data_IF_199357723601
#
_entry.id   IF_199357723601
#
_cell.length_a   1.000
_cell.length_b   1.000
_cell.length_c   1.000
_cell.angle_alpha   90.00
_cell.angle_beta   90.00
_cell.angle_gamma   90.00
#
_symmetry.space_group_name_H-M   'P 1'
#
loop_
_entity.id
_entity.type
_entity.pdbx_description
1 polymer ?
#
# COMPACT_ATOMS: atom_id res chain seq x y z
N UNK A 1 -34.66 40.70 45.96
CA UNK A 1 -34.75 39.41 46.23
C UNK A 1 -33.64 38.50 45.47
N UNK A 2 -32.92 38.23 44.55
CA UNK A 2 -31.88 37.29 44.18
C UNK A 2 -30.69 37.65 43.83
N UNK A 3 -30.05 38.81 45.05
CA UNK A 3 -28.62 39.23 45.16
C UNK A 3 -28.27 38.20 45.82
N UNK A 4 -26.86 37.31 45.93
CA UNK A 4 -25.89 36.81 47.09
C UNK A 4 -25.17 38.20 47.89
N UNK A 5 -25.82 38.56 48.80
CA UNK A 5 -24.91 39.69 49.61
C UNK A 5 -23.73 39.77 50.46
N UNK A 6 -23.23 38.52 50.49
CA UNK A 6 -22.53 38.05 51.25
C UNK A 6 -21.03 37.85 50.37
N UNK A 7 -21.24 38.43 49.00
CA UNK A 7 -20.68 38.33 48.34
C UNK A 7 -20.34 39.50 47.22
N UNK A 8 -20.41 40.36 47.55
CA UNK A 8 -20.34 42.20 47.00
C UNK A 8 -18.93 42.19 47.12
N UNK A 9 -18.55 43.47 45.79
CA UNK A 9 -17.72 44.20 45.70
C UNK A 9 -17.53 45.25 45.23
N UNK A 10 -16.36 45.95 46.29
CA UNK A 10 -16.35 47.64 46.00
C UNK A 10 -15.10 47.64 45.17
N UNK A 11 -15.52 48.11 43.71
CA UNK A 11 -14.04 48.70 43.24
C UNK A 11 -13.81 50.24 43.48
N UNK A 12 -12.44 50.28 43.73
CA UNK A 12 -11.98 51.73 44.30
C UNK A 12 -10.96 52.25 43.22
N UNK A 13 -11.04 53.56 42.54
CA UNK A 13 -9.80 54.15 42.30
C UNK A 13 -8.87 54.78 42.86
N UNK A 14 -7.61 54.75 43.34
CA UNK A 14 -6.95 55.12 44.29
C UNK A 14 -5.57 56.00 43.69
N UNK A 15 -5.75 57.31 43.39
CA UNK A 15 -4.56 57.81 42.78
C UNK A 15 -3.32 57.81 42.98
N UNK A 16 -2.30 56.84 42.59
CA UNK A 16 -0.71 56.94 42.71
C UNK A 16 -0.73 55.35 43.08
N UNK A 17 -1.87 54.20 43.78
CA UNK A 17 -1.89 53.04 43.43
C UNK A 17 -2.77 52.16 42.90
N UNK A 18 -3.52 52.65 42.04
CA UNK A 18 -4.54 52.36 40.87
C UNK A 18 -5.79 51.52 41.48
N UNK A 19 -6.26 51.08 40.46
CA UNK A 19 -7.85 49.81 41.36
C UNK A 19 -7.48 49.00 42.13
N UNK A 20 -8.28 49.17 43.30
CA UNK A 20 -8.75 48.01 44.46
C UNK A 20 -10.13 47.68 44.82
N UNK A 21 -10.22 46.06 44.82
CA UNK A 21 -11.09 45.32 45.29
C UNK A 21 -11.30 45.29 46.76
N UNK A 22 -12.34 45.67 47.16
CA UNK A 22 -12.67 45.32 48.40
C UNK A 22 -14.15 44.25 48.31
N UNK A 23 -13.68 43.28 49.09
CA UNK A 23 -14.45 42.25 48.97
C UNK A 23 -15.17 42.61 50.33
N UNK A 24 -17.14 42.55 49.84
CA UNK A 24 -18.27 43.03 51.17
C UNK A 24 -19.75 42.65 50.96
N UNK A 25 -19.46 41.75 52.70
CA UNK A 25 -20.91 40.88 52.61
C UNK A 25 -21.76 42.26 53.19
N UNK A 26 -22.90 42.29 52.17
CA UNK A 26 -23.62 43.50 52.29
C UNK A 26 -24.35 43.04 53.44
N UNK A 27 -24.86 41.74 53.83
CA UNK A 27 -25.78 41.25 54.49
C UNK A 27 -25.32 40.88 56.32
N UNK A 28 -24.17 41.57 56.46
CA UNK A 28 -23.14 41.88 57.53
C UNK A 28 -23.60 43.31 57.69
N UNK A 29 -23.11 44.10 56.56
CA UNK A 29 -23.56 45.66 57.06
C UNK A 29 -24.86 46.25 57.26
N UNK A 30 -26.00 45.14 56.34
CA UNK A 30 -27.25 45.90 56.59
C UNK A 30 -27.64 45.06 58.23
N UNK A 31 -26.81 44.29 58.38
CA UNK A 31 -27.44 43.83 60.47
C UNK A 31 -27.02 44.19 61.25
N UNK A 32 -25.52 44.99 61.03
CA UNK A 32 -24.75 45.62 61.90
C UNK A 32 -23.77 46.81 61.16
N UNK A 33 -24.26 48.12 61.51
CA UNK A 33 -24.00 48.94 61.16
C UNK A 33 -22.66 50.13 61.60
N UNK A 34 -21.87 49.21 62.46
CA UNK A 34 -20.45 48.86 62.54
C UNK A 34 -19.72 48.20 61.55
N UNK A 35 -20.23 47.76 60.57
CA UNK A 35 -19.11 47.00 59.74
C UNK A 35 -19.69 47.77 58.45
N UNK A 36 -19.90 49.08 58.73
CA UNK A 36 -20.62 49.61 57.47
C UNK A 36 -19.44 50.84 57.41
N UNK A 37 -18.62 50.94 55.72
CA UNK A 37 -17.53 51.37 55.67
C UNK A 37 -18.03 52.86 54.39
N UNK A 38 -17.45 53.88 54.98
CA UNK A 38 -17.24 54.93 53.89
C UNK A 38 -16.97 55.06 52.54
N UNK A 39 -17.93 55.09 50.87
CA UNK A 39 -17.67 54.90 49.77
C UNK A 39 -17.21 56.12 49.45
N UNK A 40 -16.05 55.89 48.66
CA UNK A 40 -15.72 57.22 47.82
C UNK A 40 -16.18 57.49 46.98
N UNK A 41 -15.78 58.86 46.34
CA UNK A 41 -15.97 59.79 44.65
C UNK A 41 -15.38 58.11 43.77
N UNK A 42 -16.30 57.80 43.06
CA UNK A 42 -16.20 57.01 41.75
C UNK A 42 -16.13 55.79 42.30
N UNK A 43 -16.16 55.32 43.56
CA UNK A 43 -16.41 53.62 43.81
C UNK A 43 -17.53 52.87 42.84
N UNK A 44 -17.26 51.97 42.25
CA UNK A 44 -18.28 51.19 41.56
C UNK A 44 -18.54 49.72 42.78
N UNK A 45 -19.96 49.43 42.89
CA UNK A 45 -20.41 48.62 43.94
C UNK A 45 -21.07 47.49 42.75
N UNK A 46 -20.39 46.63 42.74
CA UNK A 46 -20.97 44.99 42.22
C UNK A 46 -21.82 44.30 42.96
N UNK A 47 -22.78 43.45 42.89
CA UNK A 47 -23.61 42.80 43.74
C UNK A 47 -23.55 41.12 42.89
N UNK A 48 -23.30 40.73 43.42
CA UNK A 48 -23.52 39.34 42.29
C UNK A 48 -25.07 38.17 42.40
N UNK A 49 -25.14 38.14 41.14
CA UNK A 49 -26.74 37.32 41.52
C UNK A 49 -26.39 36.19 42.07
N UNK A 50 -27.93 35.50 42.96
CA UNK A 50 -27.63 34.18 43.58
C UNK A 50 -28.08 33.13 42.49
N UNK A 51 -27.07 32.19 42.05
CA UNK A 51 -27.10 31.53 41.05
C UNK A 51 -27.81 30.39 41.69
N UNK A 52 -29.11 30.51 41.79
CA UNK A 52 -30.25 29.33 42.06
C UNK A 52 -29.83 27.83 41.28
N UNK A 53 -29.49 26.93 41.18
CA UNK A 53 -29.31 26.29 40.76
C UNK A 53 -30.41 25.22 41.41
N UNK A 54 -31.82 25.24 40.13
CA UNK A 54 -32.56 24.35 40.31
C UNK A 54 -32.57 22.88 41.13
N UNK A 55 -32.55 22.36 42.25
CA UNK A 55 -32.07 21.31 42.76
C UNK A 55 -33.57 20.23 42.87
N UNK A 56 -33.66 20.45 41.52
CA UNK A 56 -34.83 19.13 41.62
C UNK A 56 -34.98 19.04 39.95
N UNK A 57 -34.40 18.03 39.82
CA UNK A 57 -33.96 17.93 37.92
C UNK A 57 -33.60 16.30 37.98
N UNK A 58 -34.03 15.77 37.17
CA UNK A 58 -33.79 14.46 37.09
C UNK A 58 -33.04 14.62 34.75
N UNK A 59 -32.74 13.45 34.75
CA UNK A 59 -32.17 13.14 33.23
C UNK A 59 -32.25 12.11 32.27
N UNK A 60 -33.05 11.76 31.34
CA UNK A 60 -33.10 10.98 30.15
C UNK A 60 -32.55 11.25 29.71
N UNK A 61 -31.54 10.16 28.99
CA UNK A 61 -30.83 10.02 27.89
C UNK A 61 -30.65 8.86 27.59
N UNK A 62 -29.78 9.17 25.86
CA UNK A 62 -29.50 7.78 25.10
C UNK A 62 -29.99 7.65 24.08
N UNK A 63 -30.31 6.96 23.03
CA UNK A 63 -30.97 7.47 21.44
C UNK A 63 -32.24 6.47 21.61
N UNK A 64 -32.19 5.76 22.66
CA UNK A 64 -33.23 4.37 22.67
C UNK A 64 -34.57 5.19 23.77
N UNK A 65 -34.31 6.42 23.76
CA UNK A 65 -35.55 7.09 24.28
C UNK A 65 -35.97 8.41 23.72
N UNK A 66 -37.61 8.59 23.17
CA UNK A 66 -37.94 9.59 22.74
C UNK A 66 -37.53 11.17 22.44
N UNK A 67 -37.52 11.12 23.36
CA UNK A 67 -37.31 12.69 23.87
C UNK A 67 -36.87 12.86 25.23
N UNK A 68 -35.14 12.47 24.99
CA UNK A 68 -33.81 13.15 25.76
C UNK A 68 -34.32 14.17 26.08
N UNK A 69 -33.75 14.67 28.07
CA UNK A 69 -33.78 15.25 28.23
C UNK A 69 -33.40 15.59 29.39
N UNK A 70 -33.82 17.00 29.98
CA UNK A 70 -33.62 17.59 31.53
C UNK A 70 -35.17 17.72 31.82
N UNK A 71 -35.53 16.20 33.29
CA UNK A 71 -37.16 16.91 33.43
C UNK A 71 -37.37 17.24 34.73
N UNK A 72 -38.65 17.62 35.05
CA UNK A 72 -38.77 18.26 36.49
C UNK A 72 -38.70 17.17 37.68
N UNK A 73 -38.20 16.73 38.57
CA UNK A 73 -37.79 16.05 39.49
C UNK A 73 -39.42 15.79 40.36
N UNK A 74 -39.94 14.86 40.75
CA UNK A 74 -41.15 15.05 41.88
C UNK A 74 -41.04 13.90 42.65
N UNK A 75 -41.12 14.19 44.25
CA UNK A 75 -40.92 13.22 45.24
C UNK A 75 -41.60 11.40 44.59
N UNK A 76 -41.25 10.67 44.84
CA UNK A 76 -41.90 9.56 44.55
C UNK A 76 -41.83 8.78 43.59
N UNK A 77 -41.23 9.76 42.02
CA UNK A 77 -40.82 9.53 41.06
C UNK A 77 -40.54 8.37 40.63
N UNK A 78 -40.83 7.34 39.66
CA UNK A 78 -39.76 6.29 39.42
C UNK A 78 -39.36 6.48 37.47
N UNK A 79 -38.26 5.34 37.36
CA UNK A 79 -38.03 5.13 36.03
C UNK A 79 -39.04 5.39 35.14
N UNK A 80 -39.96 4.28 35.28
CA UNK A 80 -41.32 4.45 34.71
C UNK A 80 -41.38 5.77 34.26
N UNK A 81 -42.13 6.62 35.28
CA UNK A 81 -42.56 8.22 35.03
C UNK A 81 -41.91 8.95 34.59
N UNK A 82 -39.84 8.93 34.51
CA UNK A 82 -39.36 9.78 33.47
C UNK A 82 -39.37 8.89 32.23
N UNK A 83 -39.47 7.95 31.79
CA UNK A 83 -39.38 7.45 30.59
C UNK A 83 -40.65 7.67 29.41
N UNK A 84 -41.92 8.07 30.46
CA UNK A 84 -43.41 8.55 30.14
C UNK A 84 -43.72 9.92 29.91
N UNK A 85 -42.21 10.57 30.51
CA UNK A 85 -42.69 12.08 30.66
C UNK A 85 -41.99 12.11 29.42
N UNK A 86 -40.51 11.31 28.95
CA UNK A 86 -39.93 11.28 27.61
C UNK A 86 -40.70 10.59 26.13
N UNK A 87 -42.01 10.95 26.68
CA UNK A 87 -42.66 10.21 25.34
C UNK A 87 -42.49 8.65 25.44
N UNK A 88 -41.82 8.03 26.11
CA UNK A 88 -41.64 6.53 25.83
C UNK A 88 -40.43 6.09 25.04
N UNK A 89 -39.93 4.83 25.10
CA UNK A 89 -38.85 4.17 24.14
C UNK A 89 -39.28 4.51 22.90
N UNK A 90 -37.96 4.48 22.04
CA UNK A 90 -38.00 4.90 20.49
C UNK A 90 -38.15 3.20 20.21
N UNK A 91 -38.51 3.20 18.77
CA UNK A 91 -38.96 1.51 17.91
C UNK A 91 -37.51 0.27 18.12
N UNK A 92 -36.18 1.30 18.16
CA UNK A 92 -35.24 0.67 18.27
C UNK A 92 -34.18 0.21 19.61
N UNK A 93 -35.51 0.88 20.31
CA UNK A 93 -34.17 0.63 21.66
C UNK A 93 -33.56 -0.46 22.24
N UNK A 94 -32.44 -0.61 23.10
CA UNK A 94 -31.84 -2.03 23.22
C UNK A 94 -32.38 -2.10 24.37
N UNK A 95 -32.95 -3.24 24.69
CA UNK A 95 -34.11 -3.46 25.67
C UNK A 95 -33.33 -5.06 26.99
N UNK A 96 -32.00 -5.28 26.48
CA UNK A 96 -31.34 -6.13 27.96
C UNK A 96 -30.83 -5.26 28.66
N UNK A 97 -30.77 -3.75 28.36
CA UNK A 97 -29.97 -2.85 29.64
C UNK A 97 -30.34 -1.65 29.66
N UNK A 98 -30.55 -0.97 30.28
CA UNK A 98 -30.60 0.61 31.30
C UNK A 98 -29.54 0.48 31.76
N UNK A 99 -29.13 1.96 32.39
CA UNK A 99 -28.11 2.55 33.28
C UNK A 99 -28.82 3.74 34.12
N UNK A 100 -29.05 3.44 35.38
CA UNK A 100 -29.36 4.26 36.07
C UNK A 100 -27.92 4.77 37.06
N UNK A 101 -27.80 6.21 36.63
CA UNK A 101 -26.58 6.70 37.56
C UNK A 101 -27.22 7.60 38.90
N UNK A 102 -27.28 7.43 39.57
CA UNK A 102 -27.15 8.42 41.29
C UNK A 102 -26.27 9.06 41.74
N UNK A 103 -26.89 10.20 41.91
CA UNK A 103 -25.96 11.26 42.40
C UNK A 103 -25.93 11.35 43.88
N UNK A 104 -25.73 11.17 44.83
CA UNK A 104 -25.31 10.84 46.00
C UNK A 104 -25.15 12.36 46.83
N UNK A 105 -25.06 12.42 48.06
CA UNK A 105 -25.52 13.50 48.59
C UNK A 105 -23.93 14.64 48.52
N UNK A 106 -22.74 13.60 48.96
CA UNK A 106 -21.47 13.60 48.46
C UNK A 106 -20.79 14.51 46.85
N UNK A 107 -21.84 14.49 45.81
CA UNK A 107 -22.15 14.57 44.70
C UNK A 107 -21.25 13.44 43.72
N UNK A 108 -20.58 12.31 44.49
CA UNK A 108 -20.09 10.56 44.11
C UNK A 108 -20.75 10.40 43.03
N UNK A 109 -20.85 9.61 42.01
CA UNK A 109 -21.95 9.17 41.32
C UNK A 109 -21.91 7.36 41.80
N UNK A 110 -23.08 6.87 41.78
CA UNK A 110 -23.11 5.45 41.56
C UNK A 110 -23.49 5.13 39.95
N UNK A 111 -22.99 3.89 39.81
CA UNK A 111 -24.05 3.03 38.72
C UNK A 111 -24.77 2.39 38.93
N UNK A 112 -25.86 2.06 38.42
CA UNK A 112 -26.96 0.55 38.82
C UNK A 112 -27.34 0.28 37.61
N UNK A 113 -26.92 -0.62 37.03
CA UNK A 113 -27.52 -1.41 35.61
C UNK A 113 -28.68 -2.68 35.55
N UNK A 114 -29.50 -2.35 34.55
CA UNK A 114 -30.50 -3.27 35.04
C UNK A 114 -31.13 -3.53 33.50
N UNK A 115 -31.71 -4.46 33.32
CA UNK A 115 -32.65 -4.76 31.93
C UNK A 115 -33.99 -4.62 31.89
N UNK A 116 -34.09 -3.36 30.51
CA UNK A 116 -35.13 -2.79 30.58
C UNK A 116 -36.09 -3.30 29.89
N UNK A 117 -36.03 -4.80 29.31
CA UNK A 117 -37.33 -6.14 29.43
C UNK A 117 -37.64 -6.19 30.97
N UNK A 118 -37.01 -6.04 31.68
CA UNK A 118 -37.81 -6.46 33.13
C UNK A 118 -38.97 -4.93 33.45
N UNK A 119 -38.97 -4.41 32.73
CA UNK A 119 -39.79 -3.22 32.68
C UNK A 119 -40.67 -2.93 31.56
N UNK A 120 -40.07 -3.35 30.35
CA UNK A 120 -40.80 -3.45 28.97
C UNK A 120 -41.34 -4.08 28.94
N UNK A 121 -41.98 -4.70 27.64
CA UNK A 121 -42.15 -5.40 26.79
C UNK A 121 -42.02 -4.58 25.23
N UNK A 122 -42.16 -5.75 24.14
CA UNK A 122 -42.33 -5.27 23.07
C UNK A 122 -43.72 -5.96 22.59
N UNK A 123 -44.96 -5.36 22.23
CA UNK A 123 -46.35 -6.17 21.84
C UNK A 123 -46.32 -6.14 20.53
N UNK A 124 -45.84 -4.96 19.73
CA UNK A 124 -45.59 -5.32 17.96
C UNK A 124 -44.72 -4.65 17.92
N UNK A 125 -44.04 -4.63 16.99
CA UNK A 125 -42.42 -4.00 16.34
C UNK A 125 -42.69 -2.10 16.64
N UNK A 126 -41.82 -2.12 17.65
CA UNK A 126 -41.53 -0.43 17.79
C UNK A 126 -42.37 -0.29 19.15
N UNK A 127 -43.38 -1.08 19.72
CA UNK A 127 -44.54 -0.78 20.84
C UNK A 127 -44.00 -1.20 21.49
N UNK A 128 -43.47 -0.86 22.97
CA UNK A 128 -43.43 -1.28 24.25
C UNK A 128 -43.90 -0.77 25.48
N UNK A 129 -44.45 -1.79 25.84
CA UNK A 129 -45.87 -1.80 27.12
C UNK A 129 -44.91 -1.99 27.97
N UNK A 130 -45.82 -1.26 29.52
CA UNK A 130 -44.87 -1.45 30.55
C UNK A 130 -45.67 -2.93 30.86
N UNK A 131 -44.55 -3.56 31.87
CA UNK A 131 -45.23 -5.25 31.93
C UNK A 131 -45.76 -5.17 33.43
N UNK A 132 -45.93 -4.48 34.17
CA UNK A 132 -46.75 -4.30 35.52
C UNK A 132 -45.71 -4.98 36.53
N UNK A 133 -44.18 -4.86 36.22
CA UNK A 133 -43.30 -5.08 37.43
C UNK A 133 -42.42 -4.57 37.71
N UNK A 134 -42.23 -4.22 39.18
CA UNK A 134 -42.15 -2.88 39.68
C UNK A 134 -40.74 -2.94 40.78
N UNK A 135 -40.58 -4.72 40.00
CA UNK A 135 -39.19 -4.63 41.02
C UNK A 135 -37.59 -3.65 40.43
N UNK A 136 -37.48 -3.67 38.73
CA UNK A 136 -36.69 -2.96 39.06
C UNK A 136 -36.88 -1.28 38.52
N UNK A 137 -37.94 -0.92 38.56
CA UNK A 137 -38.93 0.68 38.66
C UNK A 137 -37.68 1.23 39.97
N UNK A 138 -37.02 1.55 39.41
CA UNK A 138 -36.54 2.46 40.51
C UNK A 138 -37.17 4.02 40.90
N UNK A 139 -37.24 4.34 42.08
CA UNK A 139 -37.70 5.39 42.84
C UNK A 139 -36.30 6.07 42.37
N UNK A 140 -36.64 7.34 41.90
CA UNK A 140 -35.00 8.55 41.17
C UNK A 140 -35.25 9.35 42.27
N UNK A 141 -33.93 10.19 42.68
CA UNK A 141 -33.44 10.70 43.39
C UNK A 141 -33.15 12.37 42.53
N UNK A 142 -33.29 13.25 42.97
CA UNK A 142 -32.87 14.83 42.26
C UNK A 142 -31.56 14.48 42.22
N UNK A 143 -31.29 14.88 40.66
CA UNK A 143 -30.14 14.95 39.66
C UNK A 143 -29.43 13.69 39.22
N UNK A 144 -30.25 12.13 39.27
CA UNK A 144 -30.54 10.89 38.75
C UNK A 144 -30.46 11.26 37.39
N UNK A 145 -29.71 10.49 36.51
CA UNK A 145 -30.12 10.10 35.43
C UNK A 145 -29.90 8.55 34.51
N UNK A 146 -30.86 8.65 33.60
CA UNK A 146 -30.96 7.38 32.91
C UNK A 146 -31.24 7.34 31.64
N UNK A 147 -29.80 6.63 31.58
CA UNK A 147 -29.70 5.96 30.22
C UNK A 147 -30.07 5.08 29.38
N UNK A 148 -31.03 5.40 28.50
CA UNK A 148 -31.21 4.19 27.49
C UNK A 148 -30.83 4.02 26.21
N UNK A 149 -30.31 2.95 25.68
CA UNK A 149 -29.57 2.79 25.06
C UNK A 149 -30.34 2.05 23.10
N UNK A 150 -30.00 2.62 22.79
CA UNK A 150 -30.42 2.09 21.11
C UNK A 150 -29.76 1.05 20.80
N UNK A 151 -30.54 0.02 20.00
CA UNK A 151 -30.07 -1.35 19.40
C UNK A 151 -28.41 -0.86 18.12
N UNK A 152 -28.60 0.22 17.77
CA UNK A 152 -27.72 0.97 17.21
C UNK A 152 -26.42 1.10 17.67
N UNK A 153 -26.49 1.38 18.83
CA UNK A 153 -25.42 1.94 19.62
C UNK A 153 -24.91 0.36 20.36
N UNK A 154 -25.94 -0.24 20.43
CA UNK A 154 -25.61 -1.97 21.33
C UNK A 154 -24.69 -2.90 20.17
N UNK A 155 -25.38 -2.53 18.71
CA UNK A 155 -25.48 -3.97 18.19
C UNK A 155 -24.88 -3.48 16.36
N UNK A 156 -24.69 -2.12 16.87
CA UNK A 156 -24.33 -1.23 14.99
C UNK A 156 -25.82 -0.66 14.61
N UNK A 157 -25.14 -0.17 13.82
CA UNK A 157 -26.09 1.11 13.00
C UNK A 157 -26.45 0.01 11.76
N UNK A 158 -25.27 -0.03 11.27
CA UNK A 158 -25.49 -0.85 9.44
C UNK A 158 -24.94 -1.87 9.41
N UNK A 159 -25.10 -2.72 8.49
CA UNK A 159 -24.16 -4.14 8.14
C UNK A 159 -23.40 -3.34 6.66
N UNK A 160 -22.21 -3.56 6.53
CA UNK A 160 -21.32 -3.49 5.13
C UNK A 160 -21.15 -4.56 4.27
N UNK A 161 -21.06 -3.92 3.09
CA UNK A 161 -20.79 -5.30 2.37
C UNK A 161 -19.37 -3.80 1.25
N UNK A 162 -18.36 -5.01 1.13
CA UNK A 162 -17.02 -4.59 0.68
C UNK A 162 -17.23 -4.64 -1.06
N UNK A 163 -17.16 -4.01 -2.31
CA UNK A 163 -16.62 -4.77 -3.70
C UNK A 163 -15.49 -3.94 -3.99
N UNK A 164 -14.65 -4.95 -4.89
CA UNK A 164 -12.67 -4.53 -5.06
C UNK A 164 -12.50 -5.32 -6.40
N UNK A 165 -11.49 -5.05 -6.89
CA UNK A 165 -11.16 -4.84 -8.22
C UNK A 165 -11.94 -4.22 -9.59
N UNK A 166 -11.92 -5.12 -10.83
CA UNK A 166 -12.35 -4.56 -11.93
C UNK A 166 -14.22 -4.70 -11.73
N UNK A 167 -14.56 -3.13 -11.21
CA UNK A 167 -15.46 -2.65 -10.30
C UNK A 167 -15.14 -0.61 -10.94
N UNK A 168 -16.69 -0.63 -11.64
CA UNK A 168 -16.65 0.86 -11.77
C UNK A 168 -16.68 1.73 -10.19
N UNK A 169 -17.35 1.16 -9.05
CA UNK A 169 -17.37 2.20 -7.90
C UNK A 169 -17.03 1.07 -6.73
N UNK A 170 -15.56 1.00 -6.57
CA UNK A 170 -15.11 -0.17 -5.30
C UNK A 170 -15.39 0.49 -4.16
N UNK A 171 -15.63 0.20 -3.14
CA UNK A 171 -15.90 0.58 -1.83
C UNK A 171 -16.73 0.28 -0.75
N UNK A 172 -16.78 0.43 0.21
CA UNK A 172 -17.59 -0.52 1.39
C UNK A 172 -19.29 0.04 0.98
N UNK A 173 -19.96 -0.54 1.09
CA UNK A 173 -21.51 0.10 1.28
C UNK A 173 -22.84 -0.92 2.02
N UNK A 174 -23.31 -0.02 2.80
CA UNK A 174 -24.76 -0.43 3.55
C UNK A 174 -25.02 -1.50 2.58
N UNK A 175 -25.48 -2.69 3.84
CA UNK A 175 -25.75 -3.85 3.18
C UNK A 175 -27.69 -3.47 3.80
N UNK A 176 -28.49 -3.14 2.89
CA UNK A 176 -29.92 -3.86 3.40
C UNK A 176 -30.11 -5.28 3.30
N UNK A 177 -31.11 -5.10 3.97
CA UNK A 177 -32.35 -6.67 4.60
C UNK A 177 -32.13 -7.29 2.96
N UNK A 178 -31.81 -8.60 2.80
CA UNK A 178 -32.54 -9.29 1.66
C UNK A 178 -31.60 -9.02 0.37
N UNK A 179 -30.90 -7.88 -0.01
CA UNK A 179 -29.62 -7.75 -0.54
C UNK A 179 -28.60 -8.86 -0.99
N UNK A 180 -28.73 -9.15 -2.71
CA UNK A 180 -28.01 -10.37 -3.12
C UNK A 180 -26.49 -9.62 -3.37
N UNK A 181 -25.55 -10.76 -4.11
CA UNK A 181 -24.64 -10.62 -4.67
C UNK A 181 -24.77 -9.78 -5.80
N UNK A 182 -25.93 -10.25 -6.41
CA UNK A 182 -26.24 -9.36 -8.30
C UNK A 182 -26.81 -8.26 -8.25
N UNK A 183 -27.33 -7.70 -7.23
CA UNK A 183 -27.83 -6.61 -6.20
C UNK A 183 -26.47 -5.54 -6.45
N UNK A 184 -25.44 -6.07 -5.37
CA UNK A 184 -24.07 -5.24 -5.20
C UNK A 184 -23.68 -5.14 -6.83
N UNK A 185 -23.51 -6.18 -7.83
CA UNK A 185 -22.53 -6.24 -8.80
C UNK A 185 -23.22 -5.48 -9.66
N UNK A 186 -24.94 -5.50 -9.83
CA UNK A 186 -25.43 -4.62 -11.04
C UNK A 186 -25.26 -3.00 -10.44
N UNK A 187 -25.38 -2.73 -9.28
CA UNK A 187 -25.56 -1.11 -9.09
C UNK A 187 -23.76 -0.68 -8.73
N UNK A 188 -22.67 -1.24 -8.76
CA UNK A 188 -22.05 -0.71 -8.47
C UNK A 188 -20.70 -1.36 -9.17
N UNK A 189 -21.07 -2.37 -10.27
CA UNK A 189 -19.98 -3.40 -10.77
C UNK A 189 -19.44 -3.01 -12.16
N UNK A 190 -20.88 -1.99 -13.13
CA UNK A 190 -20.71 -1.19 -13.94
C UNK A 190 -20.54 -2.32 -15.03
N UNK A 191 -21.27 -3.16 -15.22
CA UNK A 191 -21.02 -4.18 -16.00
C UNK A 191 -21.67 -4.08 -17.45
N UNK A 192 -22.97 -3.22 -17.19
CA UNK A 192 -23.89 -2.71 -18.53
C UNK A 192 -23.17 -2.25 -19.60
N UNK A 193 -22.29 -1.71 -19.30
CA UNK A 193 -21.03 -1.07 -20.48
C UNK A 193 -20.50 -2.27 -20.45
N UNK A 194 -20.30 -2.83 -21.94
CA UNK A 194 -19.97 -3.96 -22.79
C UNK A 194 -18.24 -3.38 -23.05
N UNK A 195 -18.33 -2.49 -22.98
CA UNK A 195 -16.46 -2.12 -23.61
C UNK A 195 -15.73 -2.24 -21.88
N UNK A 196 -16.10 -1.91 -20.59
CA UNK A 196 -15.85 -2.18 -19.07
C UNK A 196 -15.96 -3.66 -19.55
N UNK A 197 -16.91 -4.61 -19.59
CA UNK A 197 -17.14 -5.75 -18.84
C UNK A 197 -16.18 -6.60 -20.15
N UNK A 198 -15.40 -6.52 -21.05
CA UNK A 198 -14.49 -7.08 -21.72
C UNK A 198 -13.21 -7.07 -20.99
N UNK A 199 -12.95 -6.15 -19.77
CA UNK A 199 -11.64 -5.92 -18.84
C UNK A 199 -11.88 -6.74 -17.54
N UNK A 200 -13.38 -7.50 -17.54
CA UNK A 200 -13.48 -8.67 -16.29
C UNK A 200 -13.10 -10.10 -16.94
N UNK A 201 -12.80 -10.79 -15.91
CA UNK A 201 -12.54 -12.28 -15.89
C UNK A 201 -13.94 -12.76 -15.58
N UNK A 202 -14.83 -13.37 -16.70
CA UNK A 202 -15.75 -13.51 -16.39
C UNK A 202 -16.30 -14.90 -15.74
N UNK A 203 -15.36 -15.96 -15.67
CA UNK A 203 -15.32 -17.33 -15.33
C UNK A 203 -15.55 -17.02 -13.98
N UNK A 204 -14.78 -16.23 -13.06
CA UNK A 204 -14.22 -16.56 -12.23
C UNK A 204 -14.14 -15.44 -10.88
N UNK A 205 -15.22 -15.12 -9.79
CA UNK A 205 -15.36 -14.22 -8.63
C UNK A 205 -14.96 -14.78 -7.37
N UNK A 206 -14.93 -14.16 -6.46
CA UNK A 206 -14.50 -14.31 -5.19
C UNK A 206 -15.53 -13.49 -4.09
N UNK A 207 -15.96 -14.29 -2.86
CA UNK A 207 -16.36 -13.84 -2.19
C UNK A 207 -16.11 -13.94 -0.70
N UNK A 208 -15.37 -13.14 0.12
CA UNK A 208 -14.72 -13.37 1.04
C UNK A 208 -15.47 -13.07 2.27
N UNK A 209 -15.53 -14.04 3.51
CA UNK A 209 -16.91 -14.16 4.41
C UNK A 209 -15.64 -14.28 5.53
N UNK A 210 -16.41 -13.12 6.90
CA UNK A 210 -15.36 -13.60 7.69
C UNK A 210 -16.17 -14.48 8.91
N UNK A 211 -15.51 -15.54 9.55
CA UNK A 211 -16.33 -16.60 10.12
C UNK A 211 -15.90 -15.84 11.85
N UNK A 212 -17.08 -16.06 12.91
CA UNK A 212 -17.30 -15.95 13.73
C UNK A 212 -16.18 -16.43 14.92
N UNK A 213 -15.52 -15.78 15.66
CA UNK A 213 -14.68 -15.90 16.28
C UNK A 213 -13.34 -16.73 15.60
N UNK A 214 -12.87 -16.62 14.42
CA UNK A 214 -11.94 -16.87 13.51
C UNK A 214 -10.98 -15.82 12.93
N UNK A 215 -9.42 -16.07 12.79
CA UNK A 215 -8.66 -15.32 11.82
C UNK A 215 -9.01 -15.31 10.47
N UNK A 216 -9.96 -16.54 9.96
CA UNK A 216 -9.16 -17.00 8.84
C UNK A 216 -10.67 -16.35 7.89
N UNK A 217 -10.62 -16.36 6.64
CA UNK A 217 -11.92 -15.35 6.02
C UNK A 217 -12.45 -16.98 4.83
N UNK A 218 -13.61 -17.29 5.23
CA UNK A 218 -14.29 -18.53 4.32
C UNK A 218 -14.04 -17.90 2.53
N UNK A 219 -13.65 -18.64 1.81
CA UNK A 219 -14.26 -18.21 0.34
C UNK A 219 -14.93 -18.78 -0.39
N UNK A 220 -15.91 -17.98 -1.17
CA UNK A 220 -16.24 -18.49 -2.05
C UNK A 220 -16.63 -18.40 -3.39
N UNK A 221 -16.77 -19.54 -4.29
CA UNK A 221 -16.16 -18.78 -5.41
C UNK A 221 -17.70 -18.87 -6.47
N UNK A 222 -17.37 -18.06 -7.33
CA UNK A 222 -18.91 -17.61 -8.63
C UNK A 222 -18.25 -17.23 -9.78
N UNK A 223 -19.60 -17.71 -10.54
CA UNK A 223 -19.30 -17.82 -12.41
C UNK A 223 -19.84 -16.00 -12.10
N UNK A 224 -19.16 -15.08 -12.43
CA UNK A 224 -19.62 -13.88 -12.86
C UNK A 224 -20.39 -13.66 -13.89
N UNK A 225 -19.87 -14.42 -15.18
CA UNK A 225 -21.12 -14.05 -16.42
C UNK A 225 -22.50 -14.81 -16.37
N UNK A 226 -22.33 -15.89 -15.64
CA UNK A 226 -23.69 -16.60 -14.96
C UNK A 226 -24.53 -15.91 -13.94
N UNK A 227 -23.73 -15.03 -13.30
CA UNK A 227 -24.35 -14.05 -12.10
C UNK A 227 -25.09 -12.99 -13.18
N UNK A 228 -24.33 -12.74 -14.39
CA UNK A 228 -24.80 -10.91 -15.00
C UNK A 228 -25.77 -11.98 -15.49
N UNK A 229 -26.26 -12.96 -16.35
CA UNK A 229 -26.69 -13.63 -16.97
C UNK A 229 -28.43 -13.73 -16.36
N UNK A 230 -28.28 -13.87 -15.08
CA UNK A 230 -29.18 -14.32 -13.83
C UNK A 230 -29.25 -15.30 -13.25
N UNK A 231 -28.34 -16.09 -13.32
CA UNK A 231 -28.21 -17.66 -12.85
C UNK A 231 -28.48 -17.36 -11.32
N UNK A 232 -29.70 -17.98 -10.58
CA UNK A 232 -30.27 -18.12 -9.17
C UNK A 232 -28.85 -18.92 -8.43
N UNK A 233 -28.30 -19.63 -8.95
CA UNK A 233 -27.01 -20.61 -8.44
C UNK A 233 -25.46 -20.14 -8.02
N UNK A 234 -25.62 -19.07 -8.84
CA UNK A 234 -24.69 -17.82 -9.10
C UNK A 234 -24.52 -16.52 -7.52
N UNK A 235 -26.19 -16.12 -7.40
CA UNK A 235 -26.84 -15.47 -6.96
C UNK A 235 -26.90 -15.48 -5.29
N UNK A 236 -25.83 -15.78 -4.62
CA UNK A 236 -26.11 -16.08 -3.10
C UNK A 236 -26.30 -14.16 -2.17
N UNK A 237 -26.80 -14.65 -1.19
CA UNK A 237 -26.96 -13.74 -0.19
C UNK A 237 -26.19 -13.65 0.44
N UNK A 238 -25.57 -11.89 0.77
CA UNK A 238 -25.11 -11.06 1.57
C UNK A 238 -25.07 -11.40 2.90
N UNK A 239 -23.70 -10.92 3.28
CA UNK A 239 -23.86 -11.33 5.02
C UNK A 239 -22.64 -9.86 5.31
N UNK A 240 -23.26 -9.26 6.48
CA UNK A 240 -21.92 -8.31 7.15
C UNK A 240 -20.60 -8.82 6.87
N UNK A 241 -19.88 -7.92 6.70
CA UNK A 241 -18.25 -7.50 6.40
C UNK A 241 -18.30 -8.42 5.19
N UNK A 242 -19.02 -9.11 4.40
CA UNK A 242 -18.59 -9.99 3.05
C UNK A 242 -17.91 -8.65 2.00
N UNK A 243 -16.73 -9.17 1.34
CA UNK A 243 -15.92 -8.82 0.69
C UNK A 243 -15.83 -9.48 -0.87
N UNK A 244 -16.63 -9.23 -2.06
CA UNK A 244 -16.38 -8.78 -3.03
C UNK A 244 -15.47 -8.56 -3.78
N UNK A 245 -14.68 -9.78 -4.43
CA UNK A 245 -13.53 -9.11 -5.45
C UNK A 245 -13.83 -10.06 -6.84
N UNK A 246 -13.59 -8.89 -7.73
CA UNK A 246 -13.96 -9.17 -9.14
C UNK A 246 -12.42 -9.15 -9.68
N UNK A 247 -12.27 -9.98 -10.57
CA UNK A 247 -10.76 -10.12 -10.87
C UNK A 247 -10.95 -9.04 -12.37
N UNK A 248 -9.84 -8.71 -12.92
CA UNK A 248 -9.56 -8.49 -14.15
C UNK A 248 -8.82 -9.38 -15.02
N UNK A 249 -8.85 -9.24 -16.75
CA UNK A 249 -8.53 -10.37 -17.43
C UNK A 249 -6.55 -10.21 -17.16
N UNK A 250 -6.51 -8.43 -16.89
CA UNK A 250 -4.94 -8.22 -16.53
C UNK A 250 -4.22 -8.99 -15.34
N UNK A 251 -5.39 -8.80 -14.53
CA UNK A 251 -4.57 -9.35 -13.07
C UNK A 251 -4.64 -11.08 -13.48
N UNK A 252 -5.14 -11.49 -13.94
CA UNK A 252 -5.61 -13.05 -13.95
C UNK A 252 -4.59 -13.99 -14.85
N UNK A 253 -4.55 -12.96 -16.00
CA UNK A 253 -3.96 -13.74 -17.41
C UNK A 253 -2.01 -13.20 -17.36
N UNK A 254 -1.38 -14.05 -17.64
CA UNK A 254 0.16 -13.54 -17.87
C UNK A 254 0.08 -13.50 -19.66
N UNK A 255 0.37 -12.42 -19.65
CA UNK A 255 0.44 -11.71 -21.50
C UNK A 255 1.59 -12.66 -21.38
N UNK A 256 1.72 -13.15 -22.62
CA UNK A 256 1.95 -14.39 -23.69
C UNK A 256 3.64 -13.01 -23.84
N UNK A 257 4.92 -13.74 -23.64
CA UNK A 257 6.02 -12.89 -23.87
C UNK A 257 6.48 -13.90 -24.68
N UNK A 258 7.93 -13.18 -25.55
CA UNK A 258 9.00 -13.52 -25.78
C UNK A 258 10.60 -13.03 -25.20
N UNK A 259 11.40 -14.00 -25.09
CA UNK A 259 12.69 -13.78 -24.91
C UNK A 259 13.84 -13.78 -25.94
N UNK A 260 14.43 -12.40 -25.42
CA UNK A 260 15.62 -12.37 -26.96
C UNK A 260 17.13 -11.86 -25.98
N UNK A 261 18.06 -12.53 -26.61
CA UNK A 261 19.49 -13.04 -25.85
C UNK A 261 20.24 -12.51 -27.52
N UNK A 262 21.74 -12.71 -26.74
CA UNK A 262 22.47 -12.45 -27.69
C UNK A 262 23.45 -11.32 -28.20
N UNK A 263 23.64 -11.37 -29.78
CA UNK A 263 23.87 -10.17 -30.46
C UNK A 263 22.92 -9.02 -30.42
N UNK A 264 22.38 -8.61 -29.82
CA UNK A 264 21.14 -7.56 -29.78
C UNK A 264 21.21 -6.43 -28.71
N UNK A 265 20.95 -5.02 -29.09
CA UNK A 265 21.55 -3.98 -27.98
C UNK A 265 21.00 -4.51 -26.67
N UNK A 266 19.45 -4.32 -26.66
CA UNK A 266 18.85 -4.35 -25.16
C UNK A 266 17.83 -5.85 -25.24
N UNK A 267 18.79 -6.87 -24.45
CA UNK A 267 18.00 -8.13 -24.32
C UNK A 267 17.44 -8.35 -22.94
N UNK A 268 16.23 -9.02 -23.11
CA UNK A 268 15.41 -9.21 -22.05
C UNK A 268 13.98 -9.96 -22.39
N UNK A 269 12.81 -10.21 -21.85
CA UNK A 269 11.31 -10.34 -22.05
C UNK A 269 11.08 -9.40 -22.89
N UNK A 270 10.06 -9.49 -23.37
CA UNK A 270 9.16 -8.42 -24.52
C UNK A 270 7.89 -9.19 -24.50
N UNK A 271 6.61 -8.64 -23.59
CA UNK A 271 5.29 -8.87 -23.74
C UNK A 271 5.45 -9.14 -25.74
N UNK A 272 4.70 -10.47 -25.54
CA UNK A 272 3.88 -10.81 -26.97
C UNK A 272 3.30 -10.12 -27.43
N UNK A 273 2.93 -9.42 -28.63
CA UNK A 273 1.09 -8.78 -29.02
C UNK A 273 1.27 -9.89 -30.34
N UNK A 274 -0.17 -9.61 -30.62
CA UNK A 274 -0.64 -10.59 -31.90
C UNK A 274 -0.27 -10.01 -33.05
N UNK A 275 0.20 -11.24 -33.92
CA UNK A 275 1.08 -11.23 -35.17
C UNK A 275 2.51 -10.80 -35.03
N UNK A 276 3.26 -10.37 -33.71
CA UNK A 276 4.36 -9.91 -33.76
C UNK A 276 5.63 -10.54 -34.15
N UNK A 277 6.48 -10.25 -34.80
CA UNK A 277 7.62 -10.83 -35.88
C UNK A 277 9.16 -11.08 -34.43
N UNK A 278 9.97 -11.71 -35.47
CA UNK A 278 11.50 -11.60 -35.09
C UNK A 278 12.06 -10.15 -34.87
N UNK A 279 11.65 -9.73 -36.89
CA UNK A 279 12.38 -8.51 -37.38
C UNK A 279 11.80 -7.49 -36.02
N UNK A 280 10.17 -7.66 -35.92
CA UNK A 280 9.86 -6.22 -34.42
C UNK A 280 10.57 -6.26 -33.08
N UNK A 281 10.63 -7.20 -33.10
CA UNK A 281 11.10 -7.72 -31.66
C UNK A 281 12.66 -7.57 -31.38
N UNK A 282 13.47 -7.42 -33.14
CA UNK A 282 14.63 -7.07 -32.99
C UNK A 282 14.67 -5.96 -33.23
N UNK A 283 13.94 -5.02 -33.87
CA UNK A 283 13.78 -3.43 -33.41
C UNK A 283 12.62 -2.70 -31.79
N UNK A 284 12.28 -3.32 -31.46
CA UNK A 284 11.95 -3.48 -30.25
C UNK A 284 13.13 -3.27 -29.15
N UNK A 285 13.84 -4.41 -29.21
CA UNK A 285 15.42 -4.29 -28.59
C UNK A 285 16.56 -3.36 -28.68
N UNK A 286 16.40 -2.32 -30.03
CA UNK A 286 17.09 -1.85 -29.84
C UNK A 286 17.82 -1.44 -31.28
N UNK A 287 17.95 -3.09 -31.90
CA UNK A 287 17.85 -2.98 -33.33
C UNK A 287 19.41 -4.25 -32.52
N UNK A 288 20.14 -4.67 -33.77
CA UNK A 288 21.52 -5.39 -33.69
C UNK A 288 22.98 -5.04 -33.14
N UNK A 289 23.86 -5.50 -32.32
CA UNK A 289 24.88 -4.51 -31.78
C UNK A 289 25.75 -4.53 -32.84
N UNK A 290 26.67 -3.17 -32.73
CA UNK A 290 27.90 -3.09 -33.71
C UNK A 290 28.14 -3.82 -34.18
N UNK A 291 28.26 -5.37 -33.47
CA UNK A 291 29.84 -6.02 -33.62
C UNK A 291 28.64 -7.08 -34.20
N UNK A 292 27.48 -7.34 -34.18
CA UNK A 292 26.84 -8.05 -35.06
C UNK A 292 27.03 -8.26 -36.87
N UNK A 293 27.88 -9.44 -36.97
CA UNK A 293 28.08 -9.52 -38.73
C UNK A 293 27.55 -10.27 -39.00
N UNK A 294 26.84 -10.90 -39.99
CA UNK A 294 26.43 -12.00 -40.87
C UNK A 294 25.37 -12.73 -39.49
N UNK A 295 24.84 -12.43 -38.53
CA UNK A 295 24.06 -13.01 -37.79
C UNK A 295 22.77 -13.74 -38.29
N UNK A 296 22.29 -15.46 -37.32
CA UNK A 296 21.27 -16.41 -37.23
C UNK A 296 20.74 -16.11 -35.91
N UNK A 297 19.38 -15.93 -35.84
CA UNK A 297 18.42 -15.80 -34.68
C UNK A 297 17.88 -17.79 -34.98
N UNK A 298 18.23 -18.01 -33.57
CA UNK A 298 17.98 -19.50 -32.99
C UNK A 298 16.64 -19.34 -32.17
N UNK A 299 15.50 -19.65 -32.54
CA UNK A 299 14.63 -19.78 -32.07
C UNK A 299 14.25 -20.96 -31.20
N UNK A 300 13.89 -20.93 -29.50
CA UNK A 300 13.28 -22.63 -29.15
C UNK A 300 11.95 -22.03 -28.76
N UNK A 301 11.08 -22.96 -29.63
CA UNK A 301 9.65 -22.91 -29.38
C UNK A 301 8.86 -24.18 -28.57
N UNK A 302 8.42 -23.95 -27.68
CA UNK A 302 8.24 -25.48 -26.34
C UNK A 302 6.79 -24.94 -26.77
N UNK A 303 6.14 -26.51 -27.57
CA UNK A 303 4.98 -25.86 -27.92
C UNK A 303 4.25 -26.52 -26.43
N UNK A 304 3.24 -26.29 -25.87
CA UNK A 304 2.13 -26.49 -24.99
C UNK A 304 1.20 -27.92 -25.10
N UNK A 305 1.50 -28.59 -24.97
CA UNK A 305 0.57 -29.99 -25.46
C UNK A 305 1.16 -31.00 -26.47
N UNK A 306 1.68 -31.53 -25.19
CA UNK A 306 2.16 -33.39 -25.73
C UNK A 306 2.46 -33.48 -24.03
N UNK A 307 1.80 -34.65 -23.92
CA UNK A 307 1.86 -35.57 -22.83
C UNK A 307 2.81 -35.66 -22.13
N UNK A 308 2.36 -35.57 -20.49
CA UNK A 308 3.64 -35.86 -19.26
C UNK A 308 4.51 -36.18 -19.64
N UNK A 309 6.03 -35.71 -20.14
CA UNK A 309 6.89 -36.65 -20.38
C UNK A 309 7.93 -36.43 -21.67
N UNK A 310 7.28 -35.43 -22.84
CA UNK A 310 8.01 -35.54 -23.85
C UNK A 310 7.73 -33.99 -24.12
N UNK A 311 8.46 -32.76 -23.61
CA UNK A 311 8.95 -31.55 -24.03
C UNK A 311 9.44 -31.84 -25.35
N UNK A 312 8.89 -31.73 -26.69
CA UNK A 312 9.49 -31.33 -28.15
C UNK A 312 9.77 -29.76 -28.25
N UNK A 313 11.22 -29.67 -28.01
CA UNK A 313 11.66 -28.10 -28.09
C UNK A 313 11.71 -28.21 -29.42
N UNK A 314 10.90 -27.23 -30.34
CA UNK A 314 11.41 -26.86 -31.81
C UNK A 314 12.41 -25.92 -32.07
N UNK A 315 13.65 -26.26 -32.77
CA UNK A 315 14.18 -25.23 -33.23
C UNK A 315 14.51 -24.75 -34.62
N UNK A 316 14.31 -23.39 -34.85
CA UNK A 316 13.91 -22.89 -35.83
C UNK A 316 15.56 -21.76 -36.03
N UNK A 317 15.73 -21.93 -36.99
CA UNK A 317 16.98 -21.29 -37.22
C UNK A 317 16.54 -20.26 -38.33
N UNK A 318 16.76 -18.81 -38.36
CA UNK A 318 16.36 -17.79 -39.11
C UNK A 318 17.67 -17.25 -39.42
N UNK A 319 18.10 -17.18 -40.68
CA UNK A 319 19.13 -16.12 -41.25
C UNK A 319 18.14 -14.30 -40.85
N UNK A 320 19.68 -13.89 -40.42
CA UNK A 320 19.21 -12.21 -40.41
C UNK A 320 19.75 -11.77 -41.54
N UNK A 321 19.20 -10.89 -42.79
CA UNK A 321 19.37 -10.42 -43.60
C UNK A 321 19.77 -8.79 -43.23
N UNK A 322 20.78 -8.23 -43.57
CA UNK A 322 21.23 -6.46 -43.29
C UNK A 322 19.93 -5.75 -43.44
N UNK A 323 19.24 -5.88 -44.37
CA UNK A 323 17.99 -4.98 -44.09
C UNK A 323 16.26 -5.55 -43.87
N UNK A 324 16.62 -6.60 -42.55
CA UNK A 324 15.31 -6.77 -41.70
C UNK A 324 14.39 -6.27 -41.38
N UNK A 325 14.73 -4.81 -41.85
CA UNK A 325 13.72 -3.96 -41.33
C UNK A 325 12.90 -3.34 -42.22
N UNK A 326 13.08 -3.90 -43.87
CA UNK A 326 12.17 -3.36 -44.81
C UNK A 326 11.70 -4.69 -45.69
N UNK A 327 11.60 -5.61 -44.59
CA UNK A 327 11.10 -7.04 -45.58
C UNK A 327 9.82 -6.97 -45.29
N UNK A 328 9.02 -7.47 -46.55
CA UNK A 328 7.59 -7.55 -46.53
C UNK A 328 6.77 -8.75 -45.22
N UNK A 329 6.08 -7.96 -45.01
CA UNK A 329 5.06 -8.71 -43.63
C UNK A 329 4.78 -10.45 -43.65
N UNK A 330 4.87 -10.76 -45.08
CA UNK A 330 4.98 -12.03 -45.58
C UNK A 330 5.92 -12.39 -45.53
N UNK A 331 7.00 -12.24 -45.26
CA UNK A 331 8.63 -12.62 -45.37
C UNK A 331 9.06 -12.65 -43.93
N UNK A 332 8.42 -12.03 -43.45
CA UNK A 332 9.26 -12.05 -41.71
C UNK A 332 8.34 -12.99 -40.79
N UNK A 333 9.40 -13.24 -39.91
CA UNK A 333 8.99 -14.95 -39.07
C UNK A 333 7.88 -14.54 -38.11
N UNK A 334 6.94 -15.11 -37.54
CA UNK A 334 6.12 -14.95 -36.57
C UNK A 334 6.70 -15.62 -35.57
N UNK A 335 6.46 -14.66 -34.30
CA UNK A 335 6.60 -15.33 -33.56
C UNK A 335 5.57 -16.14 -32.60
N UNK A 336 5.78 -16.86 -31.60
CA UNK A 336 4.87 -17.75 -30.55
C UNK A 336 4.78 -17.71 -29.25
N UNK A 337 4.52 -17.76 -28.47
CA UNK A 337 3.80 -17.54 -27.18
C UNK A 337 5.46 -18.27 -26.20
N UNK A 338 6.19 -17.77 -25.29
CA UNK A 338 6.91 -18.08 -25.01
C UNK A 338 8.59 -18.41 -25.76
N UNK A 339 8.67 -18.38 -27.13
CA UNK A 339 9.91 -18.35 -27.53
C UNK A 339 11.35 -17.20 -27.39
N UNK A 340 12.12 -18.64 -27.51
CA UNK A 340 13.44 -17.90 -26.80
C UNK A 340 14.41 -18.26 -27.73
N UNK A 341 14.89 -16.66 -27.96
CA UNK A 341 15.69 -15.54 -29.42
C UNK A 341 17.08 -16.05 -28.87
N UNK A 342 17.56 -16.68 -29.17
CA UNK A 342 19.30 -16.47 -29.02
C UNK A 342 19.69 -15.61 -30.61
N UNK A 343 20.39 -14.52 -30.80
CA UNK A 343 20.94 -13.55 -31.62
C UNK A 343 22.26 -13.99 -31.50
N UNK A 344 22.93 -14.85 -32.79
CA UNK A 344 24.75 -15.13 -32.88
C UNK A 344 25.18 -14.83 -34.24
N UNK A 345 26.41 -14.94 -34.30
CA UNK A 345 27.35 -15.14 -35.29
C UNK A 345 27.38 -16.24 -36.06
N UNK A 346 26.86 -15.98 -37.42
CA UNK A 346 27.50 -17.72 -37.77
C UNK A 346 28.64 -18.27 -37.85
N UNK A 347 29.23 -19.30 -37.75
CA UNK A 347 30.55 -20.30 -37.27
C UNK A 347 31.71 -19.71 -37.61
N UNK A 348 31.56 -19.20 -38.87
CA UNK A 348 32.85 -19.11 -39.90
C UNK A 348 33.22 -17.74 -39.83
N UNK A 349 32.44 -16.40 -38.93
CA UNK A 349 33.03 -15.04 -38.81
C UNK A 349 33.50 -14.92 -37.26
N UNK A 350 35.20 -14.70 -36.98
CA UNK A 350 35.64 -14.53 -36.03
C UNK A 350 36.10 -13.42 -36.41
N UNK A 351 35.90 -11.72 -35.42
CA UNK A 351 37.23 -10.37 -35.81
C UNK A 351 38.77 -11.09 -36.07
N UNK A 352 39.19 -10.35 -36.98
CA UNK A 352 40.64 -10.74 -37.56
C UNK A 352 41.31 -10.51 -36.31
N UNK A 353 42.25 -11.34 -35.64
CA UNK A 353 43.20 -11.51 -34.32
C UNK A 353 44.39 -10.04 -34.67
N UNK A 354 44.40 -9.39 -33.99
CA UNK A 354 45.24 -8.17 -33.65
C UNK A 354 46.68 -8.31 -33.22
N UNK A 355 47.50 -7.90 -33.63
CA UNK A 355 48.56 -7.66 -32.54
C UNK A 355 49.25 -6.23 -31.93
N UNK A 356 49.81 -6.46 -31.03
CA UNK A 356 50.29 -5.19 -30.75
C UNK A 356 51.63 -5.26 -30.65
N UNK A 357 52.11 -3.62 -31.22
CA UNK A 357 53.87 -3.65 -31.58
C UNK A 357 54.16 -2.46 -30.83
N UNK A 358 55.16 -2.82 -30.03
CA UNK A 358 55.98 -1.05 -29.29
C UNK A 358 57.12 -1.54 -29.16
N UNK A 359 58.08 -0.06 -29.26
CA UNK A 359 59.25 -0.18 -28.97
C UNK A 359 59.69 0.40 -30.52
N UNK A 360 60.80 0.42 -30.44
CA UNK A 360 61.67 1.40 -31.35
C UNK A 360 61.52 0.59 -32.88
N UNK A 361 60.58 0.93 -33.55
CA UNK A 361 60.11 0.44 -34.77
C UNK A 361 59.55 1.78 -35.10
N UNK A 362 59.32 1.85 -36.60
CA UNK A 362 59.16 3.30 -37.54
C UNK A 362 57.48 3.74 -36.57
N UNK A 363 56.67 2.68 -37.23
CA UNK A 363 55.41 2.86 -36.84
C UNK A 363 54.45 1.63 -35.76
N UNK A 364 54.55 2.13 -34.24
CA UNK A 364 54.01 1.33 -33.32
C UNK A 364 52.58 1.76 -33.27
N UNK A 365 51.82 0.17 -32.83
CA UNK A 365 50.30 0.29 -32.84
C UNK A 365 50.05 -1.21 -32.91
N UNK A 366 48.57 -1.43 -33.42
CA UNK A 366 48.10 -2.17 -33.60
C UNK A 366 47.63 -3.12 -34.73
N UNK A 367 47.78 -3.81 -35.15
CA UNK A 367 48.02 -4.69 -36.90
C UNK A 367 46.90 -5.79 -36.49
N UNK A 368 46.22 -5.85 -37.34
CA UNK A 368 45.27 -7.18 -37.84
C UNK A 368 46.24 -8.35 -38.56
N UNK A 369 45.78 -9.12 -37.79
CA UNK A 369 46.54 -10.60 -38.59
C UNK A 369 45.63 -10.68 -40.13
N UNK A 370 46.80 -10.64 -41.42
CA UNK A 370 45.85 -10.97 -42.89
C UNK A 370 45.68 -12.70 -42.78
N UNK A 371 46.15 -13.45 -42.16
CA UNK A 371 45.74 -15.08 -42.00
C UNK A 371 46.11 -15.27 -40.67
N UNK A 372 45.57 -17.09 -39.87
CA UNK A 372 45.91 -17.17 -39.39
C UNK A 372 46.93 -18.13 -38.42
N UNK A 373 48.07 -18.08 -39.66
CA UNK A 373 49.48 -18.17 -39.50
C UNK A 373 50.50 -17.13 -40.00
N UNK A 374 50.31 -15.64 -39.71
CA UNK A 374 50.99 -14.98 -40.34
C UNK A 374 51.92 -14.32 -39.10
N UNK A 375 53.47 -14.64 -40.00
CA UNK A 375 54.68 -14.86 -39.40
C UNK A 375 55.23 -13.28 -38.74
N UNK A 376 55.85 -12.92 -37.55
CA UNK A 376 56.57 -12.00 -37.32
C UNK A 376 57.27 -11.44 -38.51
N UNK A 377 58.10 -11.89 -39.07
CA UNK A 377 58.65 -11.26 -40.07
C UNK A 377 57.51 -10.33 -41.30
N UNK A 378 56.53 -10.25 -41.51
CA UNK A 378 54.82 -9.90 -42.19
C UNK A 378 55.13 -8.76 -41.25
N UNK A 379 54.97 -8.53 -40.15
CA UNK A 379 54.17 -7.60 -39.11
C UNK A 379 55.94 -6.85 -39.17
N UNK A 380 56.96 -7.13 -38.97
CA UNK A 380 58.12 -6.47 -38.67
C UNK A 380 58.20 -5.49 -40.07
N UNK A 381 57.59 -5.53 -41.43
CA UNK A 381 57.37 -5.25 -42.57
C UNK A 381 56.73 -3.96 -42.52
N UNK A 382 55.32 -4.49 -42.38
CA UNK A 382 54.33 -3.91 -41.92
C UNK A 382 54.07 -2.43 -41.24
N UNK A 383 55.20 -2.78 -39.76
CA UNK A 383 55.82 -1.14 -38.82
C UNK A 383 56.49 -0.43 -39.53
N UNK A 384 56.99 -0.78 -40.96
CA UNK A 384 58.14 0.12 -41.47
C UNK A 384 59.82 -0.25 -41.18
N UNK A 385 59.78 -1.29 -40.84
CA UNK A 385 61.28 -2.19 -40.20
C UNK A 385 61.64 -1.20 -38.51
N UNK A 386 62.57 -1.28 -38.08
CA UNK A 386 63.26 -0.65 -37.14
C UNK A 386 63.82 0.54 -36.78
N UNK A 387 64.13 0.82 -35.83
CA UNK A 387 64.65 2.85 -35.72
C UNK A 387 66.16 2.03 -35.82
N UNK A 388 66.96 2.86 -35.80
CA UNK A 388 68.40 2.72 -35.97
C UNK A 388 69.30 2.42 -34.81
N UNK A 389 68.35 2.97 -33.89
CA UNK A 389 68.48 2.51 -32.35
C UNK A 389 68.07 1.52 -31.62
N UNK A 390 67.55 0.66 -32.44
CA UNK A 390 66.97 -0.30 -32.32
C UNK A 390 67.35 -1.66 -31.89
N UNK A 391 67.31 -2.32 -30.99
CA UNK A 391 68.40 -3.90 -30.38
C UNK A 391 67.10 -4.63 -31.15
N UNK A 392 67.76 -5.19 -32.05
CA UNK A 392 66.51 -6.34 -32.63
C UNK A 392 66.63 -7.66 -31.73
N UNK A 393 67.94 -8.17 -31.53
CA UNK A 393 68.38 -9.24 -30.57
C UNK A 393 67.57 -9.07 -29.17
N UNK A 394 67.10 -8.26 -28.90
CA UNK A 394 66.36 -7.74 -27.66
C UNK A 394 64.73 -7.89 -27.56
N UNK A 395 64.58 -8.39 -28.73
CA UNK A 395 62.91 -8.56 -29.58
C UNK A 395 62.24 -9.58 -28.42
N UNK A 396 61.24 -9.36 -27.87
CA UNK A 396 60.63 -10.34 -27.05
C UNK A 396 59.22 -10.39 -27.36
N UNK A 397 58.43 -11.96 -27.79
CA UNK A 397 57.19 -11.90 -27.91
C UNK A 397 56.76 -12.54 -26.53
N UNK A 398 55.42 -11.73 -26.44
CA UNK A 398 54.15 -12.40 -25.59
C UNK A 398 53.36 -12.49 -26.15
N UNK A 399 52.73 -13.94 -26.15
CA UNK A 399 51.45 -14.61 -25.96
C UNK A 399 50.59 -14.61 -24.77
N UNK A 400 49.17 -14.70 -25.26
CA UNK A 400 48.38 -14.11 -24.48
C UNK A 400 48.19 -15.77 -23.31
N UNK A 401 48.83 -16.57 -23.29
CA UNK A 401 49.18 -17.72 -22.15
C UNK A 401 49.95 -17.22 -21.46
N UNK A 402 51.30 -16.86 -21.85
CA UNK A 402 52.38 -16.26 -21.61
C UNK A 402 52.41 -15.27 -20.24
N UNK A 403 51.41 -14.27 -20.89
CA UNK A 403 51.12 -13.18 -20.05
C UNK A 403 50.76 -13.82 -18.72
N UNK A 404 50.07 -14.52 -18.50
CA UNK A 404 48.61 -15.31 -17.71
C UNK A 404 49.80 -15.99 -16.79
N UNK A 405 50.54 -16.97 -17.49
CA UNK A 405 51.61 -17.82 -16.24
C UNK A 405 52.63 -16.50 -15.81
N UNK A 406 53.44 -15.63 -16.32
CA UNK A 406 54.11 -14.74 -15.84
C UNK A 406 53.27 -13.73 -14.83
N UNK A 407 51.89 -13.04 -15.33
CA UNK A 407 51.11 -12.58 -14.06
C UNK A 407 51.22 -13.52 -12.53
N UNK A 408 50.72 -14.70 -12.59
CA UNK A 408 50.24 -15.88 -11.59
C UNK A 408 52.23 -15.87 -10.74
N UNK A 409 53.13 -16.20 -11.87
CA UNK A 409 54.44 -16.22 -10.98
C UNK A 409 55.07 -15.14 -10.72
N UNK A 410 54.69 -13.62 -11.15
CA UNK A 410 54.58 -12.73 -10.41
C UNK A 410 53.97 -11.92 -9.20
N UNK A 411 53.06 -12.41 -9.32
CA UNK A 411 51.70 -12.39 -7.51
C UNK A 411 52.55 -13.94 -6.66
N UNK A 412 52.83 -14.95 -6.94
CA UNK A 412 53.79 -15.85 -6.14
C UNK A 412 54.85 -15.12 -5.64
N UNK A 413 56.08 -14.07 -6.24
CA UNK A 413 56.81 -14.05 -6.43
C UNK A 413 56.67 -12.73 -4.86
N UNK A 414 56.37 -11.99 -5.22
CA UNK A 414 55.34 -10.71 -4.51
C UNK A 414 54.66 -11.46 -3.09
N UNK A 415 54.16 -12.27 -3.05
CA UNK A 415 54.08 -13.31 -1.61
C UNK A 415 54.80 -13.47 -1.11
N UNK A 416 55.84 -14.20 -1.61
CA UNK A 416 57.23 -14.54 -1.18
C UNK A 416 57.96 -13.41 -0.77
N UNK A 417 57.87 -12.35 -1.21
CA UNK A 417 58.99 -11.15 -0.81
C UNK A 417 57.72 -10.36 0.40
N UNK A 418 56.26 -10.22 0.25
CA UNK A 418 55.83 -10.13 1.52
C UNK A 418 55.51 -10.63 2.42
N UNK A 419 56.40 -12.14 2.93
CA UNK A 419 56.57 -13.07 3.96
C UNK A 419 57.87 -12.80 4.16
N UNK A 420 58.48 -12.25 3.36
CA UNK A 420 60.42 -12.19 3.53
C UNK A 420 60.74 -10.64 4.10
N UNK A 421 59.95 -9.89 3.91
CA UNK A 421 59.87 -7.98 4.37
C UNK A 421 59.49 -7.66 5.65
N UNK A 422 59.23 -9.18 6.53
CA UNK A 422 59.47 -8.42 8.34
C UNK A 422 60.65 -8.50 8.62
N UNK A 423 62.08 -8.14 7.79
CA UNK A 423 63.45 -7.65 8.33
C UNK A 423 64.11 -6.85 7.44
N UNK A 424 63.46 -5.49 7.22
CA UNK A 424 64.69 -4.51 7.16
C UNK A 424 65.36 -4.11 5.80
N UNK A 425 65.21 -2.72 6.04
CA UNK A 425 66.23 -1.71 5.03
C UNK A 425 65.73 -1.13 3.49
N UNK A 426 65.85 -0.34 3.62
CA UNK A 426 65.46 1.22 2.66
C UNK A 426 67.07 0.95 1.28
N UNK A 427 66.65 1.24 0.38
CA UNK A 427 67.56 1.41 -0.62
C UNK A 427 67.37 1.48 -2.44
N UNK A 428 67.16 2.40 -2.76
CA UNK A 428 67.05 3.28 -4.41
C UNK A 428 66.15 2.31 -5.39
N UNK A 429 66.03 3.22 -6.25
CA UNK A 429 65.53 2.98 -7.57
C UNK A 429 66.82 2.91 -8.40
N UNK A 430 66.73 1.88 -9.45
CA UNK A 430 66.89 2.73 -10.67
C UNK A 430 65.74 1.83 -11.80
N UNK A 431 64.85 2.44 -12.63
CA UNK A 431 64.85 2.92 -13.76
C UNK A 431 65.68 2.15 -14.69
N UNK A 432 65.72 1.50 -16.14
CA UNK A 432 66.23 2.17 -17.51
C UNK A 432 67.23 0.86 -18.08
N UNK A 433 66.59 0.14 -19.07
CA UNK A 433 66.88 -0.68 -19.79
C UNK A 433 65.76 -1.25 -20.74
N UNK A 434 65.45 -0.76 -22.43
CA UNK A 434 64.73 -0.87 -22.99
C UNK A 434 64.82 -1.49 -24.57
N UNK A 435 64.09 -1.95 -24.29
CA UNK A 435 64.11 -3.80 -25.36
C UNK A 435 62.80 -3.42 -26.36
N UNK A 436 62.44 -3.47 -27.62
CA UNK A 436 61.84 -3.54 -28.59
C UNK A 436 60.52 -4.33 -28.07
N UNK A 437 59.20 -4.23 -27.69
CA UNK A 437 58.50 -5.47 -27.27
C UNK A 437 57.26 -5.40 -28.29
N UNK A 438 56.94 -7.03 -28.72
CA UNK A 438 55.35 -7.10 -29.46
C UNK A 438 55.15 -8.11 -28.10
N UNK A 439 53.93 -7.43 -28.47
CA UNK A 439 52.42 -8.15 -27.72
C UNK A 439 51.65 -8.77 -28.83
N UNK A 440 51.57 -10.53 -28.74
CA UNK A 440 50.55 -11.00 -29.63
C UNK A 440 49.27 -11.32 -28.51
#
# INVERSE_FOLDING_TARGET
>A
SNAYLKRSQVRRFEIGVGEKFIDLDLESVFNDSKKDFALMDGDEVTVFPNIVVRRRLVEAKGDGIKRPGIYEYRPGMTVKDLIGQAEGLKEYVYLERADLVRTEENFSKRLTTFSLKDLYKEESPGHYVYTGKDEKNFELKELDQINIYSSYEMKGKEKHVTVEGQVKEPGTYILPENMTLYDLIFSRGGFQDENFKKGAYLELAHVFRKIPGELEERIYTFNLGKLLEGDPEENMSLEDSDRVMIYSYETLETKPYVTIEGLIKRPGTYELAENMTLEDLILLAGGLRPDAYKVEAVIARTHPGVEEGQRKVATIVVPIVSDFAIIPDEDKTPLGTYDRIVIRNLPEWEPAPVVSVSGQVKYPGSYSLEVKEERISSIARRVGGFKKEAYPEGATLFRRKDIIEMSRERQQQREKICNSDSRGYFGKNPLEALGAKILI
#
